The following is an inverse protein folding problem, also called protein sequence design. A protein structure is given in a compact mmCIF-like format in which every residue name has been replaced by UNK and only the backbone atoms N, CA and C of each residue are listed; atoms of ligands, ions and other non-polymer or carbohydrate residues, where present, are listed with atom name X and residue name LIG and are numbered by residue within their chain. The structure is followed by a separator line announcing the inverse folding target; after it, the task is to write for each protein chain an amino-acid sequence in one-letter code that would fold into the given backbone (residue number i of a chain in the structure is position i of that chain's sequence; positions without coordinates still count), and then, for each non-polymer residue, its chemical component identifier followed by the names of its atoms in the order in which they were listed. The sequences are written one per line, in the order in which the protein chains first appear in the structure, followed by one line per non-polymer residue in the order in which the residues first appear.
data_IF_376601266439
#
_entry.id   IF_376601266439
#
_cell.length_a   1.000
_cell.length_b   1.000
_cell.length_c   1.000
_cell.angle_alpha   90.00
_cell.angle_beta   90.00
_cell.angle_gamma   90.00
#
_symmetry.space_group_name_H-M   'P 1'
#
loop_
_entity.id
_entity.type
_entity.pdbx_description
1 polymer ?
#
# COMPACT_ATOMS: atom_id res chain seq x y z
N UNK A 1 -3.68 -11.45 4.98
CA UNK A 1 -3.62 -11.05 3.86
C UNK A 1 -2.15 -10.33 4.90
N UNK A 2 -2.31 -9.58 5.32
CA UNK A 2 -0.67 -8.65 6.52
C UNK A 2 -0.90 -9.84 7.68
N UNK A 3 0.28 -9.02 7.93
CA UNK A 3 1.14 -10.18 9.29
C UNK A 3 1.09 -9.43 10.57
N UNK A 4 -0.35 -8.24 10.49
CA UNK A 4 -0.55 -7.58 12.49
C UNK A 4 -0.61 -8.65 13.49
N UNK A 5 -1.44 -9.79 12.94
CA UNK A 5 -1.81 -10.63 14.45
C UNK A 5 -0.43 -11.52 14.81
N UNK A 6 0.37 -11.24 13.86
CA UNK A 6 1.76 -12.03 13.86
C UNK A 6 2.65 -11.31 14.51
N UNK A 7 3.18 -9.89 13.77
CA UNK A 7 4.62 -9.65 13.94
C UNK A 7 4.18 -8.14 14.08
N UNK A 8 5.43 -7.13 13.80
CA UNK A 8 5.52 -5.98 13.22
C UNK A 8 4.82 -5.89 11.63
N UNK A 9 4.16 -4.89 10.77
CA UNK A 9 4.26 -4.33 9.87
C UNK A 9 4.44 -3.13 9.30
N UNK A 10 5.62 -2.63 8.52
CA UNK A 10 5.77 -2.12 7.97
C UNK A 10 4.86 -1.14 6.70
N UNK A 11 4.05 -0.65 7.02
CA UNK A 11 3.00 0.53 6.08
C UNK A 11 3.36 1.91 6.09
N UNK A 12 3.67 2.69 4.93
CA UNK A 12 4.05 3.77 4.42
C UNK A 12 2.77 3.73 3.20
N UNK A 13 1.91 4.25 3.27
CA UNK A 13 0.92 4.37 1.96
C UNK A 13 1.40 5.54 1.14
N UNK A 14 0.78 5.99 -0.57
CA UNK A 14 0.96 6.31 -1.34
C UNK A 14 1.07 8.26 -1.07
N UNK A 15 -0.48 8.65 -0.26
CA UNK A 15 -1.34 9.57 -0.02
C UNK A 15 -0.60 9.88 1.38
N UNK A 16 0.07 9.91 2.20
CA UNK A 16 0.44 10.30 3.66
C UNK A 16 1.11 10.98 3.40
N UNK A 17 0.96 12.67 4.13
CA UNK A 17 1.75 13.81 4.25
C UNK A 17 1.86 13.99 5.62
N UNK A 18 1.16 13.84 6.61
CA UNK A 18 1.35 14.26 7.80
C UNK A 18 1.46 13.53 8.74
N UNK A 19 1.09 12.27 9.08
CA UNK A 19 1.44 11.05 9.72
C UNK A 19 1.84 10.08 8.57
N UNK A 20 2.96 9.41 8.29
CA UNK A 20 3.09 8.99 7.13
C UNK A 20 3.33 7.40 7.19
N UNK A 21 3.15 7.03 8.56
CA UNK A 21 3.04 5.34 8.63
C UNK A 21 1.56 4.87 9.18
N UNK A 22 1.51 3.67 8.79
CA UNK A 22 0.20 2.92 9.31
C UNK A 22 0.25 1.43 10.09
N UNK A 23 1.36 1.47 10.69
CA UNK A 23 1.66 -0.08 10.88
C UNK A 23 1.00 -0.75 12.09
N UNK A 24 -0.10 -0.17 12.21
CA UNK A 24 -1.24 -1.17 12.95
C UNK A 24 -2.58 -1.32 12.06
N UNK A 25 -3.28 -2.71 12.38
CA UNK A 25 -4.34 -2.75 11.74
C UNK A 25 -5.41 -1.52 10.66
N UNK A 26 -5.35 -0.61 12.68
CA UNK A 26 -6.48 0.29 12.70
C UNK A 26 -6.31 1.03 11.69
N UNK A 27 -4.93 1.57 11.57
CA UNK A 27 -4.44 2.49 11.17
C UNK A 27 -4.10 2.32 9.30
N UNK A 28 -3.72 1.03 8.78
CA UNK A 28 -4.37 0.77 7.37
C UNK A 28 -5.28 0.52 7.40
N UNK A 29 -6.05 0.08 7.85
CA UNK A 29 -7.85 0.42 7.34
C UNK A 29 -8.26 1.57 7.55
N UNK A 30 -7.99 2.75 8.33
CA UNK A 30 -8.32 4.19 8.58
C UNK A 30 -7.87 4.63 6.69
N UNK A 31 -6.59 4.44 6.31
CA UNK A 31 -5.72 4.63 5.22
C UNK A 31 -7.19 4.21 3.92
N UNK A 32 -7.47 3.14 3.75
CA UNK A 32 -8.30 2.31 2.61
C UNK A 32 -9.61 3.38 2.75
N UNK A 33 -10.25 3.23 3.84
CA UNK A 33 -11.75 3.34 4.14
C UNK A 33 -11.88 4.37 5.21
N UNK A 34 -11.13 5.30 5.38
CA UNK A 34 -11.01 6.32 6.43
C UNK A 34 -12.48 7.37 6.03
N UNK A 35 -12.62 8.82 6.47
CA UNK A 35 -13.50 9.60 6.57
C UNK A 35 -13.77 10.14 7.85
N UNK A 36 -14.99 10.11 8.27
CA UNK A 36 -15.51 10.58 9.77
C UNK A 36 -14.63 9.79 10.96
N UNK A 37 -14.76 8.72 10.99
CA UNK A 37 -14.50 7.87 12.19
C UNK A 37 -12.89 7.37 11.97
N UNK A 38 -11.94 8.41 10.86
CA UNK A 38 -10.67 7.94 10.76
C UNK A 38 -9.98 7.88 11.91
N UNK A 39 -8.85 6.49 11.84
CA UNK A 39 -7.41 6.49 13.02
C UNK A 39 -7.29 7.27 12.88
N UNK A 40 -6.27 7.87 11.80
CA UNK A 40 -5.42 8.69 11.03
C UNK A 40 -6.44 10.38 10.65
N UNK A 41 -5.94 10.95 11.00
CA UNK A 41 -6.71 12.64 10.88
C UNK A 41 -7.05 12.83 9.25
N UNK A 42 -5.87 12.68 8.64
CA UNK A 42 -5.69 12.80 7.56
C UNK A 42 -6.81 11.86 6.33
N UNK A 43 -6.86 10.83 6.60
CA UNK A 43 -7.68 9.59 5.70
C UNK A 43 -8.71 9.49 5.31
N UNK A 44 -8.96 10.15 4.47
CA UNK A 44 -10.30 10.43 3.61
C UNK A 44 -10.65 8.82 2.76
N UNK A 45 -9.87 7.90 2.99
CA UNK A 45 -10.09 6.73 2.56
C UNK A 45 -9.63 6.43 1.30
N UNK A 46 -9.02 5.60 0.41
CA UNK A 46 -8.04 6.01 -0.25
C UNK A 46 -9.36 5.04 -1.63
N UNK A 47 -9.88 4.10 -1.55
CA UNK A 47 -11.35 3.65 -2.14
C UNK A 47 -12.17 4.23 -2.24
N UNK A 48 -13.08 5.19 -0.95
CA UNK A 48 -13.91 6.38 -0.77
C UNK A 48 -13.67 7.36 -1.75
N UNK A 49 -12.35 7.73 -2.29
CA UNK A 49 -12.55 8.95 -2.49
C UNK A 49 -12.21 9.01 -3.90
N UNK A 50 -11.83 8.08 -4.66
CA UNK A 50 -12.12 7.82 -6.19
C UNK A 50 -12.29 6.36 -6.21
N UNK A 51 -13.40 5.84 -7.48
CA UNK A 51 -13.64 5.00 -7.56
C UNK A 51 -12.73 3.82 -8.80
N UNK A 52 -11.98 3.38 -8.16
CA UNK A 52 -10.87 2.90 -9.46
C UNK A 52 -11.52 1.43 -10.28
N UNK A 53 -11.50 1.23 -11.35
CA UNK A 53 -11.79 0.19 -12.19
C UNK A 53 -10.83 -0.40 -12.16
N UNK A 54 -9.81 0.00 -12.48
CA UNK A 54 -8.77 -0.93 -12.79
C UNK A 54 -7.25 -1.18 -12.44
N UNK A 55 -6.52 -1.94 -12.14
CA UNK A 55 -5.54 -1.93 -11.54
C UNK A 55 -3.99 -2.80 -11.50
N UNK A 56 -3.18 -2.64 -12.97
CA UNK A 56 -2.08 -2.85 -13.52
C UNK A 56 -1.09 -3.48 -12.01
N UNK A 57 -0.24 -4.32 -12.15
CA UNK A 57 1.11 -4.64 -11.20
C UNK A 57 2.20 -4.48 -12.25
N UNK A 58 3.34 -4.30 -12.75
CA UNK A 58 4.54 -4.28 -13.41
C UNK A 58 5.58 -4.38 -12.10
N UNK A 59 6.21 -6.27 -11.44
CA UNK A 59 7.08 -6.31 -10.86
C UNK A 59 8.91 -5.64 -11.71
N UNK A 60 8.98 -4.72 -11.10
CA UNK A 60 10.48 -4.15 -12.05
C UNK A 60 12.00 -5.74 -11.40
N UNK A 61 11.33 -5.99 -10.31
CA UNK A 61 12.51 -7.53 -9.52
C UNK A 61 11.99 -7.80 -8.68
N UNK A 62 12.35 -8.96 -7.74
CA UNK A 62 11.85 -9.81 -6.89
C UNK A 62 13.18 -10.05 -6.41
N UNK A 63 13.36 -10.59 -4.83
CA UNK A 63 14.06 -11.54 -4.26
C UNK A 63 13.20 -12.42 -3.64
N UNK A 64 14.07 -13.69 -3.84
CA UNK A 64 13.39 -14.77 -3.16
C UNK A 64 14.14 -15.41 -2.51
N UNK A 65 13.96 -15.04 -1.35
CA UNK A 65 14.24 -15.80 -0.03
C UNK A 65 13.65 -17.28 0.78
N UNK A 66 14.13 -18.35 1.98
CA UNK A 66 13.60 -19.88 2.22
C UNK A 66 11.80 -19.40 2.35
N UNK A 67 12.07 -18.41 3.49
CA UNK A 67 10.53 -18.14 4.12
C UNK A 67 9.71 -16.37 3.28
N UNK A 68 10.56 -16.33 2.70
CA UNK A 68 10.20 -14.48 2.54
C UNK A 68 10.28 -14.24 1.30
N UNK A 69 9.15 -13.17 0.68
CA UNK A 69 9.72 -12.49 -0.59
C UNK A 69 9.43 -11.20 -0.51
N UNK A 70 10.43 -10.26 -1.53
CA UNK A 70 9.99 -8.74 -1.36
C UNK A 70 10.06 -8.21 -2.76
N UNK A 71 9.15 -7.66 -3.59
CA UNK A 71 8.94 -7.73 -4.83
C UNK A 71 8.30 -5.85 -4.94
N UNK A 72 9.38 -5.34 -6.06
CA UNK A 72 9.24 -4.07 -6.56
C UNK A 72 8.51 -3.93 -7.51
N UNK A 73 8.22 -2.61 -8.32
CA UNK A 73 7.82 -2.14 -8.88
C UNK A 73 7.15 -0.81 -9.13
N UNK A 74 5.87 -1.50 -10.04
CA UNK A 74 5.16 -0.13 -10.05
C UNK A 74 3.40 -0.53 -9.78
N UNK A 75 2.66 -0.01 -9.76
CA UNK A 75 1.41 -0.11 -10.28
C UNK A 75 0.47 0.99 -10.59
N UNK A 76 -0.35 0.86 -11.53
CA UNK A 76 -1.18 1.85 -12.04
C UNK A 76 -2.36 1.18 -11.68
N UNK A 77 -3.14 2.76 -11.78
CA UNK A 77 -4.79 2.68 -10.86
C UNK A 77 -5.57 3.70 -11.77
N UNK A 78 -6.30 2.76 -12.21
CA UNK A 78 -7.20 3.55 -13.52
C UNK A 78 -8.36 4.06 -12.89
N UNK A 79 -9.05 5.09 -12.59
CA UNK A 79 -9.90 5.89 -12.05
C UNK A 79 -11.65 5.33 -13.03
N UNK A 80 -12.27 5.60 -12.36
CA UNK A 80 -13.61 5.72 -13.45
C UNK A 80 -14.13 6.83 -14.30
N UNK A 81 -12.82 7.74 -14.91
CA UNK A 81 -12.73 9.01 -15.68
C UNK A 81 -11.60 8.09 -16.86
N UNK A 82 -11.12 7.15 -17.14
CA UNK A 82 -9.92 6.84 -17.47
C UNK A 82 -8.64 7.25 -16.72
N UNK A 83 -8.62 8.44 -15.86
CA UNK A 83 -7.18 8.80 -15.42
C UNK A 83 -6.02 7.57 -14.53
N UNK A 84 -5.12 7.66 -14.95
CA UNK A 84 -4.11 6.85 -14.32
C UNK A 84 -2.76 7.62 -14.03
N UNK A 85 -2.94 6.61 -12.91
CA UNK A 85 -1.59 6.84 -11.53
C UNK A 85 -0.98 6.30 -11.69
N UNK A 86 0.83 6.61 -11.84
CA UNK A 86 1.46 5.31 -11.57
C UNK A 86 2.25 5.59 -10.07
N UNK A 87 2.16 4.52 -9.59
CA UNK A 87 2.80 4.64 -8.03
C UNK A 87 3.91 3.47 -8.12
N UNK A 88 4.58 3.47 -7.13
CA UNK A 88 5.91 3.10 -6.93
C UNK A 88 5.75 2.01 -6.18
N UNK A 89 5.95 1.04 -5.32
CA UNK A 89 5.82 0.28 -4.60
C UNK A 89 6.62 -0.90 -4.29
N UNK A 90 7.24 -1.42 -2.87
CA UNK A 90 7.74 -2.46 -2.28
C UNK A 90 7.26 -2.98 -1.05
N UNK A 91 6.81 -5.01 -1.47
CA UNK A 91 6.08 -5.27 -0.67
C UNK A 91 7.01 -6.28 -0.57
N UNK A 92 6.78 -6.52 1.07
CA UNK A 92 7.74 -7.87 1.76
C UNK A 92 6.71 -8.59 1.68
N UNK A 93 6.92 -10.05 1.74
CA UNK A 93 5.72 -11.27 1.92
C UNK A 93 6.42 -12.49 2.69
N UNK A 94 5.76 -12.73 4.11
CA UNK A 94 6.42 -13.60 5.02
C UNK A 94 5.40 -14.80 4.93
N UNK A 95 6.57 -16.24 4.71
CA UNK A 95 5.27 -17.54 4.50
C UNK A 95 4.94 -17.60 5.71
N UNK A 96 3.89 -18.01 6.05
CA UNK A 96 3.44 -18.48 7.55
C UNK A 96 2.01 -19.60 7.32
N UNK A 97 2.63 -20.63 7.94
CA UNK A 97 1.48 -22.34 7.39
C UNK A 97 0.83 -21.93 5.96
N UNK A 98 1.32 -21.89 4.97
CA UNK A 98 1.81 -21.88 3.95
C UNK A 98 1.06 -21.36 3.31
N UNK A 99 1.03 -20.08 3.72
CA UNK A 99 0.41 -18.48 3.20
C UNK A 99 1.27 -16.95 3.54
N UNK A 100 1.36 -16.68 2.39
CA UNK A 100 1.72 -15.23 2.07
C UNK A 100 1.30 -14.41 2.80
N UNK A 101 1.75 -13.80 3.82
CA UNK A 101 1.74 -12.15 4.47
C UNK A 101 2.38 -11.39 4.14
N UNK A 102 1.46 -10.04 3.92
CA UNK A 102 2.63 -8.90 3.89
C UNK A 102 2.91 -8.07 5.04
N UNK A 103 4.22 -8.13 5.14
CA UNK A 103 4.72 -7.54 6.56
C UNK A 103 5.78 -6.34 6.09
N UNK A 104 6.03 -5.80 5.04
CA UNK A 104 6.21 -4.69 4.46
C UNK A 104 5.48 -4.31 3.17
N UNK A 105 4.67 -2.99 3.24
CA UNK A 105 4.11 -2.50 2.51
C UNK A 105 4.63 -0.98 2.28
N UNK A 106 5.35 -0.59 1.27
CA UNK A 106 5.80 0.97 1.13
C UNK A 106 5.47 1.25 -0.65
N UNK A 107 4.65 2.14 -0.61
CA UNK A 107 4.26 3.46 -1.73
C UNK A 107 4.42 4.02 -1.87
N UNK A 108 4.84 4.97 -2.79
CA UNK A 108 5.14 6.04 -3.33
C UNK A 108 4.87 6.85 -4.32
N UNK A 109 4.12 8.28 -4.45
CA UNK A 109 4.42 8.55 -5.98
C UNK A 109 5.70 8.69 -6.57
N UNK A 110 6.05 8.47 -7.36
CA UNK A 110 7.32 9.03 -8.14
C UNK A 110 7.72 10.70 -8.29
N UNK A 111 9.22 10.79 -7.80
CA UNK A 111 9.21 11.71 -7.35
C UNK A 111 9.22 12.75 -8.98
N UNK A 112 8.11 14.09 -8.66
CA UNK A 112 8.28 15.08 -9.41
C UNK A 112 8.81 16.45 -9.24
N UNK A 113 9.53 16.80 -10.19
CA UNK A 113 10.37 18.52 -9.90
C UNK A 113 9.10 19.48 -9.61
N UNK A 114 8.11 19.19 -10.12
CA UNK A 114 7.36 20.44 -10.63
C UNK A 114 6.75 21.03 -8.85
N UNK A 115 7.26 21.69 -8.66
CA UNK A 115 6.95 22.81 -7.05
C UNK A 115 6.26 23.68 -7.43
#
# INVERSE_FOLDING_TARGET
MYYFEIGPVLFKPTMAKSQQFRNTKEMALSYFIGGEDSVCEEDEGFVKKVVWTDIKFENNNLILENIRAIAMGNYYFQDNNGNIIKVEYTFGYQLVNDKLKIDLHHSSLPYSSDS
#
